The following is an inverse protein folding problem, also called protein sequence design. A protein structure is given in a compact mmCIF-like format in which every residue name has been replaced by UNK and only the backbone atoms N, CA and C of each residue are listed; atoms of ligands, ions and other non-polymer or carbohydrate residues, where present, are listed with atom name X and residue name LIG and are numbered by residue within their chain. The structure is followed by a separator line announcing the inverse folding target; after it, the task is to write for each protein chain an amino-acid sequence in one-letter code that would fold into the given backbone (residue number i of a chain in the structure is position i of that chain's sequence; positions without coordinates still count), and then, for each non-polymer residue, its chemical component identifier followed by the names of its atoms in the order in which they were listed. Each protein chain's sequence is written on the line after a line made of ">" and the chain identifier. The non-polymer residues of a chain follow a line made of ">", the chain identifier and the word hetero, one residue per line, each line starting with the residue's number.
data_IF_859559052477
#
_entry.id   IF_859559052477
#
_cell.length_a   1.000
_cell.length_b   1.000
_cell.length_c   1.000
_cell.angle_alpha   90.00
_cell.angle_beta   90.00
_cell.angle_gamma   90.00
#
_symmetry.space_group_name_H-M   'P 1'
#
loop_
_entity.id
_entity.type
_entity.pdbx_description
1 polymer ?
#
# COMPACT_ATOMS: atom_id res chain seq x y z
N UNK A 1 10.80 19.34 -4.57
CA UNK A 1 9.60 18.53 -5.38
C UNK A 1 9.00 19.23 -5.94
N UNK A 2 8.80 19.33 -7.60
CA UNK A 2 7.60 19.80 -8.06
C UNK A 2 6.72 18.69 -8.59
N UNK A 3 5.51 19.19 -7.89
CA UNK A 3 4.63 17.79 -7.55
C UNK A 3 3.24 18.55 -8.10
N UNK A 4 2.29 18.15 -8.56
CA UNK A 4 1.20 19.01 -9.65
C UNK A 4 -0.06 18.04 -9.28
N UNK A 5 -1.57 18.54 -9.81
CA UNK A 5 -2.41 17.68 -9.58
C UNK A 5 -2.80 16.77 -10.43
N UNK A 6 -1.71 17.33 -11.85
CA UNK A 6 -1.72 16.54 -13.01
C UNK A 6 -1.09 14.91 -12.87
N UNK A 7 -0.20 14.99 -11.96
CA UNK A 7 0.72 13.91 -11.44
C UNK A 7 -0.37 12.75 -10.04
N UNK A 8 -1.20 13.45 -9.55
CA UNK A 8 -2.15 12.85 -8.90
C UNK A 8 -3.43 12.26 -9.74
N UNK A 9 -3.82 12.73 -10.99
CA UNK A 9 -4.40 11.50 -11.80
C UNK A 9 -4.06 10.54 -11.93
N UNK A 10 -2.88 10.81 -12.85
CA UNK A 10 -1.96 10.34 -14.01
C UNK A 10 -1.78 8.79 -12.91
N UNK A 11 -1.20 9.11 -11.90
CA UNK A 11 -0.99 8.03 -11.31
C UNK A 11 -2.11 7.13 -10.47
N UNK A 12 -2.93 7.75 -9.65
CA UNK A 12 -3.72 7.31 -8.86
C UNK A 12 -5.37 6.80 -8.86
N UNK A 13 -5.39 7.21 -10.87
CA UNK A 13 -6.52 6.60 -11.63
C UNK A 13 -6.58 5.17 -11.51
N UNK A 14 -5.52 4.61 -11.86
CA UNK A 14 -5.27 3.31 -11.95
C UNK A 14 -5.10 2.15 -11.00
N UNK A 15 -4.95 3.54 -9.27
CA UNK A 15 -5.01 2.34 -8.44
C UNK A 15 -5.89 2.05 -7.53
N UNK A 16 -6.46 0.84 -7.69
CA UNK A 16 -7.33 0.43 -7.02
C UNK A 16 -7.57 0.79 -5.24
N UNK A 17 -8.93 1.18 -4.85
CA UNK A 17 -8.74 0.99 -3.36
C UNK A 17 -9.16 -0.43 -2.60
N UNK A 18 -7.82 -0.44 -2.16
CA UNK A 18 -7.14 -2.22 -1.43
C UNK A 18 -7.91 -2.04 -0.21
N UNK A 19 -7.73 -1.25 0.50
CA UNK A 19 -8.37 -0.80 1.95
C UNK A 19 -9.86 -1.15 2.33
N UNK A 20 -10.31 -1.94 3.43
CA UNK A 20 -11.60 -1.94 3.37
C UNK A 20 -12.11 -1.17 4.64
N UNK A 21 -11.91 -0.28 4.74
CA UNK A 21 -11.77 0.64 6.41
C UNK A 21 -12.72 1.36 6.02
N UNK A 22 -12.98 2.35 7.05
CA UNK A 22 -14.05 3.48 7.00
C UNK A 22 -13.54 4.48 6.61
N UNK A 23 -14.12 5.52 5.75
CA UNK A 23 -15.23 6.11 5.90
C UNK A 23 -15.93 4.82 4.49
N UNK A 24 -14.39 4.33 3.99
CA UNK A 24 -14.84 3.45 2.56
C UNK A 24 -15.80 2.59 2.56
N UNK A 25 -15.03 1.70 3.70
CA UNK A 25 -15.57 0.65 3.78
C UNK A 25 -15.92 -0.01 5.35
N UNK A 26 -15.43 -1.31 5.37
CA UNK A 26 -16.33 -2.06 6.86
C UNK A 26 -15.42 -1.81 8.28
N UNK A 27 -14.09 -1.83 8.00
CA UNK A 27 -13.22 -1.79 9.06
C UNK A 27 -12.66 -0.83 9.94
N UNK A 28 -12.10 -0.66 10.71
CA UNK A 28 -11.47 0.17 11.80
C UNK A 28 -9.89 0.35 11.60
N UNK A 29 -9.03 1.20 12.05
CA UNK A 29 -7.58 1.34 11.88
C UNK A 29 -7.22 0.09 12.75
N UNK A 30 -7.92 -0.40 14.34
CA UNK A 30 -7.33 -1.41 14.43
C UNK A 30 -7.42 -3.04 13.39
N UNK A 31 -8.21 -3.33 13.21
CA UNK A 31 -8.59 -3.93 11.98
C UNK A 31 -7.44 -4.30 11.21
N UNK A 32 -7.63 -3.21 10.13
CA UNK A 32 -6.14 -2.80 9.29
C UNK A 32 -4.67 -2.93 9.96
N UNK A 33 -4.79 -2.66 11.00
CA UNK A 33 -2.77 -2.60 11.73
C UNK A 33 -2.74 -4.09 12.27
N UNK A 34 -3.93 -5.00 13.10
CA UNK A 34 -3.98 -6.19 12.94
C UNK A 34 -3.81 -7.09 11.61
N UNK A 35 -4.59 -6.39 10.13
CA UNK A 35 -4.09 -7.18 8.82
C UNK A 35 -2.90 -7.11 8.52
N UNK A 36 -1.55 -6.38 8.96
CA UNK A 36 -0.74 -5.95 8.33
C UNK A 36 -0.38 -4.72 8.14
N UNK A 37 -1.17 -3.87 8.06
CA UNK A 37 -1.10 -2.29 8.15
C UNK A 37 -0.38 -2.10 6.84
N UNK A 38 -0.05 -0.46 6.66
CA UNK A 38 0.80 0.33 5.57
C UNK A 38 1.63 -1.33 4.94
N UNK A 39 2.39 -1.81 5.31
CA UNK A 39 3.51 -2.87 4.67
C UNK A 39 2.64 -3.56 3.93
N UNK A 40 1.82 -4.53 4.46
CA UNK A 40 0.97 -4.73 3.86
C UNK A 40 0.02 -4.38 2.37
N UNK A 41 -0.18 -3.06 2.74
CA UNK A 41 -0.87 -2.65 1.62
C UNK A 41 0.54 -1.95 0.43
N UNK A 42 1.58 -1.76 0.70
CA UNK A 42 2.88 -1.89 0.14
C UNK A 42 3.17 -3.05 -0.59
N UNK A 43 3.24 -4.36 -0.07
CA UNK A 43 3.70 -5.46 -0.37
C UNK A 43 2.34 -6.11 -2.00
N UNK A 44 1.29 -5.62 -1.62
CA UNK A 44 0.37 -5.60 -3.24
C UNK A 44 0.55 -4.90 -4.42
N UNK A 45 1.25 -3.24 -3.49
CA UNK A 45 1.66 -2.50 -4.78
C UNK A 45 2.82 -2.97 -5.62
N UNK A 46 3.60 -3.42 -5.06
CA UNK A 46 5.39 -4.48 -4.90
C UNK A 46 4.59 -5.50 -6.07
N UNK A 47 4.05 -6.49 -5.81
CA UNK A 47 3.29 -6.81 -6.75
C UNK A 47 3.17 -6.79 -7.98
N UNK A 48 2.54 -5.50 -7.75
CA UNK A 48 1.43 -5.50 -9.08
C UNK A 48 2.38 -4.34 -9.87
N UNK A 49 3.87 -4.06 -9.55
CA UNK A 49 4.76 -2.85 -10.13
C UNK A 49 4.22 -1.51 -9.85
N UNK A 50 3.60 -1.17 -9.29
CA UNK A 50 3.32 0.14 -8.95
C UNK A 50 3.93 0.25 -7.87
N UNK A 51 4.96 0.17 -7.30
CA UNK A 51 6.27 0.57 -6.06
C UNK A 51 7.08 1.22 -6.81
N UNK A 52 8.08 2.34 -6.41
CA UNK A 52 9.33 2.51 -6.56
C UNK A 52 9.79 1.99 -5.56
N UNK A 53 10.90 0.56 -5.91
CA UNK A 53 11.34 -0.41 -4.62
C UNK A 53 12.50 0.30 -4.20
N UNK A 54 13.53 1.10 -5.41
CA UNK A 54 14.58 1.30 -4.44
C UNK A 54 14.82 2.64 -4.06
N UNK A 55 13.69 2.75 -3.51
CA UNK A 55 13.71 4.47 -2.98
C UNK A 55 14.08 3.64 -1.38
N UNK A 56 14.97 4.91 -0.98
CA UNK A 56 15.91 4.75 0.68
C UNK A 56 14.80 5.00 1.52
N UNK A 57 15.00 4.75 2.80
CA UNK A 57 14.08 4.76 3.95
C UNK A 57 14.84 5.24 5.13
N UNK A 58 14.43 5.81 6.03
CA UNK A 58 14.94 6.05 7.38
C UNK A 58 16.05 5.38 8.17
N UNK A 59 15.23 3.51 7.86
CA UNK A 59 16.05 2.73 8.35
C UNK A 59 17.43 2.14 7.79
N UNK A 60 17.69 2.95 6.55
CA UNK A 60 18.42 2.70 5.80
C UNK A 60 18.69 1.55 4.90
N UNK A 61 17.30 1.20 4.69
CA UNK A 61 16.98 -0.20 4.06
C UNK A 61 16.27 0.85 2.86
N UNK A 62 16.02 -0.26 1.40
CA UNK A 62 14.95 0.04 0.41
C UNK A 62 14.01 -0.18 0.96
N UNK A 63 12.96 0.53 -0.06
CA UNK A 63 10.76 -0.01 0.56
C UNK A 63 10.99 -1.13 0.15
N UNK A 64 11.21 -1.54 -1.29
CA UNK A 64 11.38 -2.91 -1.83
C UNK A 64 11.62 -4.11 -0.56
N UNK A 65 12.48 -3.76 0.27
CA UNK A 65 13.77 -4.59 1.33
C UNK A 65 12.42 -4.56 2.62
N UNK A 66 11.89 -3.64 2.70
CA UNK A 66 11.01 -3.60 3.83
C UNK A 66 9.70 -4.56 3.84
N UNK A 67 9.05 -4.33 2.57
CA UNK A 67 7.92 -4.50 2.63
C UNK A 67 7.90 -6.08 1.09
N UNK A 68 8.67 -6.51 0.56
CA UNK A 68 9.27 -8.20 0.27
C UNK A 68 8.38 -9.44 1.03
N UNK A 69 8.50 -9.02 2.79
CA UNK A 69 7.48 -10.03 3.12
C UNK A 69 6.37 -9.48 3.98
N UNK A 70 5.97 -8.39 3.91
CA UNK A 70 4.97 -8.00 4.57
C UNK A 70 3.86 -8.47 3.81
N UNK A 71 3.19 -9.66 4.33
CA UNK A 71 1.59 -10.22 3.53
C UNK A 71 0.95 -9.90 4.28
N UNK A 72 -0.11 -9.80 3.21
CA UNK A 72 -1.59 -9.30 4.38
C UNK A 72 -1.89 -10.66 4.84
N UNK A 73 -2.26 -10.15 6.46
CA UNK A 73 -3.12 -11.54 7.51
C UNK A 73 -4.51 -11.97 7.35
N UNK A 74 -5.75 -10.84 6.77
CA UNK A 74 -6.42 -10.89 6.70
C UNK A 74 -6.70 -9.77 5.15
N UNK A 75 -7.39 -10.74 4.36
CA UNK A 75 -7.36 -10.66 3.19
C UNK A 75 -8.82 -9.68 2.39
N UNK A 76 -10.04 -9.96 3.56
CA UNK A 76 -10.91 -8.64 3.75
C UNK A 76 -11.06 -7.65 4.02
N UNK A 77 -9.79 -7.03 5.14
CA UNK A 77 -9.17 -5.87 5.06
C UNK A 77 -8.27 -5.62 4.25
N UNK A 78 -7.69 -6.22 3.70
CA UNK A 78 -6.16 -5.83 2.70
C UNK A 78 -6.30 -6.60 1.51
N UNK A 79 -7.16 -5.99 0.89
CA UNK A 79 -7.48 -6.65 -0.85
C UNK A 79 -6.37 -7.29 -1.37
N UNK A 80 -5.93 -8.52 -2.01
CA UNK A 80 -5.20 -8.13 -3.06
C UNK A 80 -5.20 -7.26 -4.48
N UNK A 81 -4.32 -7.03 -4.80
CA UNK A 81 -4.10 -5.98 -6.37
C UNK A 81 -5.16 -6.09 -7.34
N UNK A 82 -5.07 -7.78 -7.32
CA UNK A 82 -5.85 -8.14 -8.69
C UNK A 82 -7.18 -8.14 -8.64
#
# INVERSE_FOLDING_TARGET
>A
VELSLDDWQRIGEDVPLLVNCMPAGKYLGEGFHRAGGVPAVMHELQKAGKLHEDCGSVSGKTIGDIVRNAVAQDVDVIRPYE
#
